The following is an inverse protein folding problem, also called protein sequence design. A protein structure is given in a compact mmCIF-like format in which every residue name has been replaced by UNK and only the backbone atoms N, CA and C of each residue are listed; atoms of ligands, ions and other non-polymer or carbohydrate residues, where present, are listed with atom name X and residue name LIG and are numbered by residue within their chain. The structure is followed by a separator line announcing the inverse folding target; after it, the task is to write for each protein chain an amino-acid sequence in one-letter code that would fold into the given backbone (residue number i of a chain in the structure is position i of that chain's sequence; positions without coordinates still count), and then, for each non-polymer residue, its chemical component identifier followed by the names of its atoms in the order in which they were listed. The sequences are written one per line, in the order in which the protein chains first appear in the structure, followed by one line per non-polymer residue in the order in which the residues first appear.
data_IF_954027261975
#
_entry.id   IF_954027261975
#
_cell.length_a   1.000
_cell.length_b   1.000
_cell.length_c   1.000
_cell.angle_alpha   90.00
_cell.angle_beta   90.00
_cell.angle_gamma   90.00
#
_symmetry.space_group_name_H-M   'P 1'
#
loop_
_entity.id
_entity.type
_entity.pdbx_description
1 polymer ?
#
# COMPACT_ATOMS: atom_id res chain seq x y z
N UNK A 1 2.53 -11.37 26.04
CA UNK A 1 3.18 -11.28 24.55
C UNK A 1 2.17 -11.93 24.42
N UNK A 2 1.70 -11.87 23.19
CA UNK A 2 0.46 -12.09 22.45
C UNK A 2 0.75 -12.94 21.87
N UNK A 3 0.08 -14.04 20.65
CA UNK A 3 0.28 -14.74 19.54
C UNK A 3 -0.91 -14.94 19.01
N UNK A 4 -0.64 -14.66 17.39
CA UNK A 4 -2.10 -14.93 16.44
C UNK A 4 -1.58 -15.71 15.10
N UNK A 5 -2.75 -16.44 14.70
CA UNK A 5 -2.55 -17.19 13.76
C UNK A 5 -3.67 -17.13 13.19
N UNK A 6 -3.71 -17.38 11.81
CA UNK A 6 -5.03 -17.07 11.14
C UNK A 6 -4.34 -17.14 9.28
N UNK A 7 -5.83 -17.18 8.78
CA UNK A 7 -6.06 -17.35 7.17
C UNK A 7 -7.52 -16.24 7.08
N UNK A 8 -7.51 -15.32 6.44
CA UNK A 8 -8.02 -14.69 5.92
C UNK A 8 -8.26 -14.69 4.13
N UNK A 9 -9.43 -14.49 3.94
CA UNK A 9 -10.05 -14.99 2.37
C UNK A 9 -11.48 -14.10 2.59
N UNK A 10 -11.00 -13.45 0.93
CA UNK A 10 -12.64 -12.37 0.72
C UNK A 10 -12.33 -11.95 -0.44
N UNK A 11 -13.46 -11.20 -1.18
CA UNK A 11 -13.01 -10.92 -2.16
C UNK A 11 -12.59 -9.65 -3.25
N UNK A 12 -12.17 -8.79 -1.60
CA UNK A 12 -11.00 -8.10 -1.57
C UNK A 12 -9.48 -8.35 -1.23
N UNK A 13 -9.51 -9.73 -1.37
CA UNK A 13 -8.18 -9.99 -1.22
C UNK A 13 -7.57 -10.85 -2.13
N UNK A 14 -6.44 -11.50 -2.29
CA UNK A 14 -5.57 -11.66 -3.33
C UNK A 14 -6.02 -13.47 -3.59
N UNK A 15 -6.28 -13.67 -4.41
CA UNK A 15 -6.64 -14.93 -4.41
C UNK A 15 -6.24 -15.86 -4.15
N UNK A 16 -5.01 -16.14 -3.65
CA UNK A 16 -4.26 -17.08 -2.53
C UNK A 16 -4.74 -16.90 -1.21
N UNK A 17 -5.53 -15.96 -0.61
CA UNK A 17 -5.68 -15.56 0.72
C UNK A 17 -4.74 -14.97 1.09
N UNK A 18 -4.15 -15.02 2.64
CA UNK A 18 -3.37 -14.06 3.40
C UNK A 18 -3.27 -15.33 4.43
N UNK A 19 -2.27 -15.77 4.25
CA UNK A 19 -1.91 -16.40 5.70
C UNK A 19 -0.74 -16.27 6.63
N UNK A 20 -0.94 -15.95 7.66
CA UNK A 20 0.14 -14.95 8.52
C UNK A 20 -0.11 -15.83 10.35
N UNK A 21 0.89 -15.34 10.13
CA UNK A 21 1.24 -15.06 12.45
C UNK A 21 1.63 -14.34 12.77
N UNK A 22 1.45 -13.72 13.70
CA UNK A 22 2.16 -12.55 14.68
C UNK A 22 2.22 -13.04 16.24
N UNK A 23 3.14 -11.55 16.46
CA UNK A 23 3.01 -11.60 18.08
C UNK A 23 3.05 -9.84 18.31
N UNK A 24 2.60 -9.34 19.75
CA UNK A 24 2.77 -7.97 20.13
C UNK A 24 2.60 -8.24 21.36
N UNK A 25 2.77 -6.89 21.97
CA UNK A 25 2.60 -6.28 23.56
C UNK A 25 1.55 -5.35 23.64
N UNK A 26 0.48 -5.57 23.55
CA UNK A 26 -0.64 -4.96 24.04
C UNK A 26 -0.56 -4.21 25.23
N UNK A 27 -1.04 -2.76 25.29
CA UNK A 27 -1.13 -2.13 26.68
C UNK A 27 -2.13 -1.28 26.74
N UNK A 28 -3.04 -1.36 27.40
CA UNK A 28 -3.88 -0.06 27.84
C UNK A 28 -4.14 1.10 28.89
N UNK A 29 -3.79 2.04 28.64
CA UNK A 29 -3.59 3.02 29.63
C UNK A 29 -4.89 4.24 29.49
N UNK A 30 -6.08 3.87 30.28
CA UNK A 30 -7.49 4.43 30.48
C UNK A 30 -7.66 5.75 30.39
N UNK A 31 -6.04 6.66 31.33
CA UNK A 31 -6.57 7.95 31.86
C UNK A 31 -6.10 8.51 30.64
N UNK A 32 -5.47 7.78 29.47
CA UNK A 32 -4.72 8.53 28.31
C UNK A 32 -5.96 7.96 27.05
N UNK A 33 -6.68 7.23 27.32
CA UNK A 33 -7.63 6.43 26.28
C UNK A 33 -6.55 6.16 25.18
N UNK A 34 -5.53 5.54 25.80
CA UNK A 34 -4.21 5.20 24.70
C UNK A 34 -4.41 3.61 24.59
N UNK A 35 -4.14 2.87 23.36
CA UNK A 35 -3.41 1.70 23.52
C UNK A 35 -2.04 1.52 22.36
N UNK A 36 -1.46 0.76 23.19
CA UNK A 36 -0.25 1.09 22.49
C UNK A 36 0.05 -0.25 22.13
N UNK A 37 0.84 -1.41 20.82
CA UNK A 37 0.92 -2.01 20.52
C UNK A 37 3.16 -2.34 20.56
N UNK A 38 3.63 -2.87 21.51
CA UNK A 38 4.93 -2.91 21.45
C UNK A 38 5.18 -4.14 20.74
N UNK A 39 6.48 -3.96 20.10
CA UNK A 39 7.16 -5.59 19.82
C UNK A 39 6.11 -6.43 18.84
N UNK A 40 5.54 -5.22 17.75
CA UNK A 40 4.85 -6.17 17.27
C UNK A 40 6.11 -6.72 15.89
N UNK A 41 5.94 -7.88 15.69
CA UNK A 41 6.33 -9.63 15.07
C UNK A 41 5.04 -9.92 13.63
N UNK A 42 4.96 -9.78 12.76
CA UNK A 42 4.25 -10.30 11.95
C UNK A 42 4.57 -11.11 10.55
N UNK A 43 4.31 -12.01 9.94
CA UNK A 43 4.16 -12.31 9.12
C UNK A 43 3.02 -12.61 8.12
N UNK A 44 2.87 -12.13 7.14
CA UNK A 44 1.59 -12.19 6.21
C UNK A 44 2.43 -12.73 4.70
N UNK A 45 2.08 -14.11 4.13
CA UNK A 45 2.47 -14.33 2.54
C UNK A 45 3.91 -14.54 3.41
N UNK A 46 4.52 -14.12 2.48
CA UNK A 46 5.92 -13.58 1.74
C UNK A 46 6.39 -12.39 2.53
N UNK A 47 5.76 -11.54 3.13
CA UNK A 47 6.43 -10.19 3.94
C UNK A 47 6.53 -10.43 5.60
N UNK A 48 6.98 -9.81 5.98
CA UNK A 48 7.29 -10.02 7.24
C UNK A 48 7.16 -8.42 7.57
N UNK A 49 7.13 -8.08 8.98
CA UNK A 49 6.70 -6.63 9.51
C UNK A 49 7.18 -6.58 10.94
N UNK A 50 7.90 -5.40 11.40
CA UNK A 50 8.25 -5.08 13.00
C UNK A 50 8.16 -4.04 12.97
N UNK A 51 8.13 -3.89 14.70
CA UNK A 51 7.91 -2.14 15.31
C UNK A 51 6.76 -2.10 16.12
N UNK A 52 6.10 -0.95 16.11
CA UNK A 52 5.28 -0.57 16.91
C UNK A 52 4.18 0.41 16.74
N UNK A 53 3.14 0.16 17.09
CA UNK A 53 2.06 0.89 16.81
C UNK A 53 1.13 1.92 18.30
N UNK A 54 0.53 3.42 17.80
CA UNK A 54 -0.31 3.36 19.17
C UNK A 54 -1.07 4.37 18.36
N UNK A 55 -2.39 3.87 19.24
CA UNK A 55 -3.26 4.64 19.06
C UNK A 55 -4.03 5.27 20.56
N UNK A 56 -4.21 7.33 20.38
CA UNK A 56 -5.09 7.57 21.17
C UNK A 56 -6.65 7.48 20.60
N UNK A 57 -7.58 7.39 21.13
CA UNK A 57 -9.11 7.17 20.92
C UNK A 57 -9.54 8.70 21.20
N UNK A 58 -9.63 9.68 20.75
CA UNK A 58 -10.37 10.71 20.96
C UNK A 58 -11.42 10.72 19.66
N UNK A 59 -11.81 11.98 19.53
CA UNK A 59 -13.07 11.94 17.94
C UNK A 59 -12.49 11.88 16.82
N UNK A 60 -11.56 12.14 16.78
CA UNK A 60 -10.58 11.23 15.23
C UNK A 60 -9.55 10.93 16.03
N UNK A 61 -9.68 9.18 16.10
CA UNK A 61 -8.25 8.34 16.06
C UNK A 61 -7.03 8.76 15.89
N UNK A 62 -6.03 9.24 16.57
CA UNK A 62 -4.56 9.70 16.55
C UNK A 62 -3.69 8.35 16.61
N UNK A 63 -3.22 8.22 15.19
CA UNK A 63 -2.15 6.88 15.17
C UNK A 63 -1.00 7.73 15.01
N UNK A 64 -0.10 6.52 15.67
CA UNK A 64 1.53 6.65 15.37
C UNK A 64 2.11 5.50 14.91
N UNK A 65 2.83 4.98 13.78
CA UNK A 65 3.53 4.47 13.21
C UNK A 65 4.70 4.34 13.28
N UNK A 66 5.81 3.39 13.48
CA UNK A 66 6.87 3.28 13.69
C UNK A 66 7.09 1.63 13.26
N UNK A 67 7.20 1.04 11.85
CA UNK A 67 7.10 -0.07 10.97
C UNK A 67 8.50 -0.58 9.89
N UNK A 68 8.91 -1.48 10.37
CA UNK A 68 9.91 -1.70 9.74
C UNK A 68 9.79 -3.30 8.79
N UNK A 69 10.12 -3.32 7.56
CA UNK A 69 10.00 -4.42 6.39
C UNK A 69 11.10 -4.66 5.90
N UNK A 70 11.91 -6.43 6.62
CA UNK A 70 12.41 -6.64 6.06
C UNK A 70 12.14 -7.67 4.21
N UNK A 71 10.75 -7.71 4.41
CA UNK A 71 10.11 -7.88 2.69
C UNK A 71 8.92 -7.76 2.92
N UNK A 72 8.81 -6.75 1.68
CA UNK A 72 6.87 -6.45 1.95
C UNK A 72 6.75 -6.79 0.58
N UNK A 73 5.98 -7.89 0.43
CA UNK A 73 5.26 -7.79 -1.51
C UNK A 73 3.99 -7.87 -1.05
N UNK A 74 3.73 -6.50 -1.69
CA UNK A 74 2.86 -6.17 -2.05
C UNK A 74 1.20 -7.06 -3.40
N UNK A 75 2.22 -7.85 -4.13
CA UNK A 75 1.62 -8.19 -4.96
C UNK A 75 0.81 -9.41 -4.65
N UNK A 76 1.45 -9.58 -3.05
CA UNK A 76 0.19 -11.16 -2.75
C UNK A 76 -0.47 -10.89 -1.19
N UNK A 77 -0.47 -9.08 -0.96
CA UNK A 77 -0.83 -8.58 -0.02
C UNK A 77 -2.23 -7.63 -0.53
N UNK A 78 -2.14 -7.35 -1.65
CA UNK A 78 -2.66 -6.52 -2.08
C UNK A 78 -3.53 -6.65 -3.58
N UNK A 79 -5.10 -6.70 -3.67
CA UNK A 79 -5.55 -7.56 -4.75
C UNK A 79 -5.08 -6.15 -5.68
N UNK A 80 -4.39 -6.93 -6.95
CA UNK A 80 -3.97 -5.62 -8.00
C UNK A 80 -5.37 -6.03 -9.01
N UNK A 81 -6.11 -4.58 -8.72
CA UNK A 81 -7.24 -5.04 -9.78
C UNK A 81 -6.09 -4.23 -11.14
N UNK A 82 -6.15 -5.25 -11.93
CA UNK A 82 -5.97 -5.17 -13.72
C UNK A 82 -6.81 -4.45 -14.30
N UNK A 83 -6.95 -3.30 -14.42
CA UNK A 83 -7.57 -2.51 -14.94
C UNK A 83 -7.69 -3.02 -16.40
N UNK A 84 -8.52 -3.40 -16.81
CA UNK A 84 -8.61 -4.26 -18.27
C UNK A 84 -8.88 -3.08 -19.60
N UNK A 85 -7.30 -2.35 -19.38
CA UNK A 85 -7.06 -1.28 -20.69
C UNK A 85 -6.13 -2.61 -21.82
N UNK A 86 -6.87 -3.86 -22.17
CA UNK A 86 -6.64 -4.63 -23.23
C UNK A 86 -7.14 -4.76 -24.23
N UNK A 87 -8.49 -4.09 -24.32
CA UNK A 87 -8.89 -4.11 -25.86
C UNK A 87 -7.92 -3.28 -26.76
N UNK A 88 -7.39 -4.56 -27.52
CA UNK A 88 -6.59 -4.46 -28.70
C UNK A 88 -6.21 -5.74 -29.17
N UNK A 89 -7.08 -6.72 -30.03
CA UNK A 89 -7.08 -7.40 -30.66
C UNK A 89 -6.50 -8.97 -30.51
N UNK A 90 -7.65 -10.21 -30.45
CA UNK A 90 -8.02 -11.18 -30.83
C UNK A 90 -8.77 -12.46 -31.12
N UNK A 91 -10.06 -12.37 -31.66
CA UNK A 91 -10.89 -13.07 -30.86
C UNK A 91 -9.98 -14.63 -30.59
N UNK A 92 -10.97 -15.53 -29.18
CA UNK A 92 -11.19 -16.46 -29.30
C UNK A 92 -11.80 -16.96 -28.87
N UNK A 93 -12.72 -17.36 -29.48
CA UNK A 93 -13.68 -18.29 -28.82
C UNK A 93 -13.15 -20.01 -29.20
N UNK A 94 -14.18 -20.39 -27.94
CA UNK A 94 -13.57 -21.70 -26.81
C UNK A 94 -13.79 -21.52 -25.89
N UNK A 95 -15.39 -22.02 -25.20
CA UNK A 95 -15.92 -22.44 -24.43
C UNK A 95 -15.11 -23.01 -23.53
N UNK A 96 -15.84 -22.21 -21.67
CA UNK A 96 -15.99 -23.17 -20.83
C UNK A 96 -17.24 -22.80 -19.50
N UNK A 97 -17.57 -23.21 -19.19
CA UNK A 97 -18.59 -22.68 -19.09
C UNK A 97 -19.04 -21.78 -17.17
N UNK A 98 -20.06 -21.31 -17.31
CA UNK A 98 -20.65 -20.64 -15.87
C UNK A 98 -20.07 -21.11 -14.35
N UNK A 99 -19.46 -19.92 -13.77
CA UNK A 99 -20.03 -19.70 -12.54
C UNK A 99 -20.48 -18.20 -12.27
N UNK A 100 -22.01 -18.20 -12.36
CA UNK A 100 -22.37 -16.60 -12.38
C UNK A 100 -22.07 -16.34 -11.29
N UNK A 101 -21.26 -14.98 -10.75
CA UNK A 101 -20.80 -14.36 -9.47
C UNK A 101 -22.39 -14.42 -8.68
N UNK A 102 -22.43 -15.08 -7.66
CA UNK A 102 -23.65 -14.02 -6.75
C UNK A 102 -23.58 -13.06 -6.78
N UNK A 103 -24.38 -11.85 -6.65
CA UNK A 103 -24.39 -10.65 -6.21
C UNK A 103 -23.84 -10.82 -5.16
N UNK A 104 -22.86 -10.29 -4.09
CA UNK A 104 -22.77 -9.30 -3.07
C UNK A 104 -22.91 -8.58 -3.29
N UNK A 105 -24.14 -7.82 -2.86
CA UNK A 105 -24.10 -5.97 -2.63
C UNK A 105 -23.41 -5.59 -1.03
N UNK A 106 -21.84 -5.67 -1.94
CA UNK A 106 -21.35 -4.29 -0.74
C UNK A 106 -21.90 -3.27 -1.18
N UNK A 107 -22.87 -2.65 -0.72
CA UNK A 107 -22.64 -1.24 -0.66
C UNK A 107 -21.58 -0.69 -0.10
N UNK A 108 -20.76 -0.55 -1.02
CA UNK A 108 -19.00 0.33 -1.40
C UNK A 108 -19.27 1.04 -2.30
N UNK A 109 -20.52 1.51 -2.81
CA UNK A 109 -20.26 1.67 -3.89
C UNK A 109 -20.33 3.65 -4.37
N UNK A 110 -18.96 3.61 -4.77
CA UNK A 110 -18.83 5.45 -5.25
C UNK A 110 -17.94 6.06 -4.13
N UNK A 111 -17.51 6.04 -2.95
CA UNK A 111 -16.92 6.70 -2.10
C UNK A 111 -15.03 6.26 -2.33
N UNK A 112 -14.58 7.45 -2.94
CA UNK A 112 -13.39 7.77 -3.40
C UNK A 112 -12.47 7.21 -2.59
N UNK A 113 -11.53 6.77 -2.92
CA UNK A 113 -10.72 5.83 -1.55
C UNK A 113 -9.37 6.90 -0.66
N UNK A 114 -9.51 8.33 -0.72
CA UNK A 114 -9.28 8.99 -0.11
C UNK A 114 -9.96 9.59 0.88
N UNK A 115 -11.56 9.71 0.81
CA UNK A 115 -12.38 10.13 2.05
C UNK A 115 -12.00 9.62 3.30
N UNK A 116 -11.77 7.98 3.55
CA UNK A 116 -11.33 7.48 4.79
C UNK A 116 -10.19 8.46 5.48
N UNK A 117 -9.70 9.49 4.71
CA UNK A 117 -8.52 10.15 5.33
C UNK A 117 -9.09 11.58 6.28
N UNK A 118 -10.51 11.48 6.65
CA UNK A 118 -11.03 12.48 7.28
C UNK A 118 -11.23 12.31 9.02
N UNK A 119 -11.26 10.84 8.80
CA UNK A 119 -11.51 10.61 10.04
C UNK A 119 -10.37 10.05 10.74
N UNK A 120 -9.30 10.51 10.94
CA UNK A 120 -7.90 10.27 11.84
C UNK A 120 -6.92 11.10 11.43
N UNK A 121 -5.85 11.07 12.55
CA UNK A 121 -4.90 11.79 12.65
C UNK A 121 -3.65 10.72 12.24
N UNK A 122 -2.57 10.63 11.48
CA UNK A 122 -1.55 10.36 11.65
C UNK A 122 -0.16 10.71 11.79
N UNK A 123 0.92 9.85 12.45
CA UNK A 123 2.16 9.95 12.19
C UNK A 123 2.99 8.59 11.40
N UNK A 124 3.18 8.46 10.11
CA UNK A 124 3.55 7.20 9.43
C UNK A 124 5.45 7.36 9.77
N UNK A 125 6.38 6.29 10.25
CA UNK A 125 7.52 6.24 9.28
C UNK A 125 7.24 4.29 9.00
N UNK A 126 8.00 4.69 7.76
CA UNK A 126 8.16 3.17 7.45
C UNK A 126 9.33 2.68 6.90
N UNK A 127 10.00 1.99 7.16
CA UNK A 127 11.05 1.30 6.33
C UNK A 127 11.12 0.17 5.94
N UNK A 128 11.54 -0.67 4.21
CA UNK A 128 11.27 -1.33 3.74
C UNK A 128 12.78 -2.05 2.90
N UNK A 129 13.42 -2.83 3.24
CA UNK A 129 14.54 -3.46 2.93
C UNK A 129 14.58 -3.76 1.74
N UNK A 130 13.10 -4.74 1.40
CA UNK A 130 12.58 -5.16 0.03
C UNK A 130 10.98 -4.82 -0.08
N UNK A 131 10.97 -4.28 -1.21
CA UNK A 131 9.44 -4.02 -1.92
C UNK A 131 9.28 -4.85 -3.30
N UNK A 132 8.12 -5.58 -2.77
CA UNK A 132 7.81 -6.35 -4.50
C UNK A 132 6.18 -5.38 -4.97
N UNK A 133 6.31 -5.15 -6.10
CA UNK A 133 4.54 -4.32 -6.65
C UNK A 133 4.66 -4.25 -7.69
N UNK A 134 3.48 -4.84 -8.30
CA UNK A 134 3.80 -5.08 -9.96
C UNK A 134 4.51 -5.88 -10.43
N UNK A 135 5.30 -7.03 -9.68
CA UNK A 135 6.52 -7.24 -10.52
C UNK A 135 8.08 -6.91 -10.42
N UNK A 136 8.17 -5.04 -9.93
CA UNK A 136 9.13 -4.68 -9.63
C UNK A 136 10.03 -4.61 -7.95
N UNK A 137 11.52 -4.79 -8.13
CA UNK A 137 11.77 -5.18 -6.67
C UNK A 137 12.42 -3.71 -6.39
N UNK A 138 11.31 -3.24 -5.41
CA UNK A 138 12.09 -2.41 -4.96
C UNK A 138 13.20 -2.32 -3.74
N UNK A 139 14.21 -1.69 -3.64
CA UNK A 139 15.23 -1.50 -2.21
C UNK A 139 15.47 -0.39 -1.57
N UNK A 140 15.81 -0.07 -0.09
CA UNK A 140 16.25 0.33 0.78
C UNK A 140 15.14 1.84 0.97
N UNK A 141 13.87 1.46 0.69
CA UNK A 141 12.57 1.87 0.59
C UNK A 141 12.48 2.75 1.98
N UNK A 142 12.19 4.20 1.87
CA UNK A 142 11.63 4.95 3.33
C UNK A 142 10.90 5.65 3.02
N UNK A 143 10.06 5.78 3.88
CA UNK A 143 8.38 6.35 4.29
C UNK A 143 8.24 7.24 5.15
N UNK A 144 8.02 8.68 5.02
CA UNK A 144 7.76 9.41 5.86
C UNK A 144 6.45 10.15 5.52
N UNK A 145 5.06 9.90 7.00
CA UNK A 145 4.01 10.91 6.26
C UNK A 145 3.43 11.05 7.62
N UNK A 146 2.38 12.16 7.26
CA UNK A 146 1.54 13.00 7.86
C UNK A 146 -0.24 12.66 7.89
N UNK A 147 -1.49 12.46 8.14
CA UNK A 147 -2.55 13.26 7.73
C UNK A 147 -3.24 13.91 8.92
N UNK A 148 -3.23 14.84 8.86
CA UNK A 148 -4.21 15.83 9.80
C UNK A 148 -5.43 15.74 9.38
N UNK A 149 -6.37 14.45 9.21
CA UNK A 149 -8.09 14.41 8.79
C UNK A 149 -8.36 15.17 7.66
N UNK A 150 -7.45 14.18 6.89
CA UNK A 150 -7.80 14.68 5.40
C UNK A 150 -6.78 15.49 4.39
N UNK A 151 -5.81 16.04 5.28
CA UNK A 151 -4.48 16.68 4.77
C UNK A 151 -3.27 15.54 5.13
N UNK A 152 -3.09 15.05 3.97
CA UNK A 152 -1.96 14.02 3.81
C UNK A 152 -0.97 14.71 3.33
N UNK A 153 0.24 14.65 3.81
CA UNK A 153 1.40 14.83 3.51
C UNK A 153 2.24 14.28 3.92
N UNK A 154 2.89 13.92 2.50
CA UNK A 154 4.36 12.96 2.30
C UNK A 154 5.76 13.61 1.96
N UNK A 155 6.14 13.76 3.16
CA UNK A 155 7.32 14.36 3.35
C UNK A 155 8.56 13.34 2.84
N UNK A 156 8.27 11.76 2.94
CA UNK A 156 9.46 11.03 2.12
C UNK A 156 8.69 9.99 1.57
N UNK A 157 9.15 9.32 0.29
CA UNK A 157 8.58 8.12 0.00
C UNK A 157 9.50 7.88 -1.32
N UNK A 158 10.71 6.99 -0.54
CA UNK A 158 11.60 7.23 -1.60
C UNK A 158 12.12 5.00 -1.80
N UNK A 159 12.86 4.99 -2.77
CA UNK A 159 13.71 3.54 -2.67
C UNK A 159 14.33 3.84 -3.79
N UNK A 160 15.27 2.91 -4.45
CA UNK A 160 15.73 2.28 -5.59
C UNK A 160 15.70 0.85 -6.26
N UNK A 161 15.50 1.37 -7.85
CA UNK A 161 14.69 0.28 -8.49
C UNK A 161 15.61 0.29 -9.49
N UNK A 162 16.33 -0.97 -10.42
CA UNK A 162 17.38 -1.19 -11.28
C UNK A 162 18.46 -0.84 -10.88
N UNK A 163 19.00 -0.32 -9.32
CA UNK A 163 20.50 0.88 -9.77
C UNK A 163 20.48 2.34 -10.43
N UNK A 164 18.79 2.55 -9.95
CA UNK A 164 18.00 3.70 -9.98
C UNK A 164 17.70 4.19 -8.93
N UNK A 165 16.86 5.71 -9.05
CA UNK A 165 16.50 6.00 -7.12
C UNK A 165 15.21 6.85 -8.06
N UNK A 166 14.28 6.76 -7.00
CA UNK A 166 12.85 6.52 -7.49
C UNK A 166 12.22 7.52 -6.14
N UNK A 167 11.56 8.29 -5.89
CA UNK A 167 11.08 9.50 -5.07
C UNK A 167 9.50 9.90 -5.47
N UNK A 168 8.66 10.09 -4.80
CA UNK A 168 7.42 10.36 -5.00
C UNK A 168 7.07 11.26 -3.91
N UNK A 169 7.55 12.22 -3.13
CA UNK A 169 6.89 13.22 -2.21
C UNK A 169 5.56 14.04 -2.70
N UNK A 170 5.03 14.52 -1.73
CA UNK A 170 3.50 15.52 -2.11
C UNK A 170 2.41 15.74 -1.14
N UNK A 171 1.89 15.86 -1.65
CA UNK A 171 0.80 16.08 -0.56
C UNK A 171 -0.99 16.00 -1.44
N UNK A 172 -1.90 15.58 -0.64
CA UNK A 172 -3.12 15.82 -0.49
C UNK A 172 -4.13 16.19 -0.03
N UNK A 173 -4.75 17.47 -0.10
CA UNK A 173 -6.01 18.09 0.84
C UNK A 173 -7.22 17.18 0.09
N UNK A 174 -7.62 16.31 0.85
CA UNK A 174 -9.05 15.97 0.64
C UNK A 174 -9.69 16.17 2.06
N UNK A 175 -9.97 17.78 2.50
CA UNK A 175 -10.93 18.03 3.07
C UNK A 175 -12.42 18.80 2.96
N UNK A 176 -11.99 18.94 1.41
CA UNK A 176 -13.21 19.06 0.40
C UNK A 176 -13.94 18.52 -0.16
N UNK A 177 -14.76 18.19 -1.29
CA UNK A 177 -15.63 17.56 -2.18
C UNK A 177 -14.25 17.37 -3.03
N UNK A 178 -13.83 18.37 -3.61
CA UNK A 178 -12.35 18.40 -4.46
C UNK A 178 -11.60 18.33 -4.43
N UNK A 179 -10.27 16.90 -4.13
CA UNK A 179 -9.14 17.27 -3.35
C UNK A 179 -8.35 17.76 -4.54
N UNK A 180 -6.90 18.16 -3.84
CA UNK A 180 -6.45 19.03 -4.52
C UNK A 180 -4.83 17.82 -4.16
N UNK A 181 -4.16 17.58 -4.99
CA UNK A 181 -3.04 16.56 -5.35
C UNK A 181 -2.10 17.78 -5.78
N UNK A 182 -0.82 17.23 -5.27
CA UNK A 182 0.62 18.27 -5.57
C UNK A 182 1.65 17.08 -5.54
N UNK A 183 2.20 16.45 -6.14
CA UNK A 183 3.36 14.85 -6.24
C UNK A 183 4.39 15.94 -6.81
N UNK A 184 5.78 15.57 -6.39
CA UNK A 184 6.68 16.04 -7.27
C UNK A 184 7.45 14.67 -7.70
N UNK A 185 7.24 13.67 -8.44
CA UNK A 185 8.16 12.77 -8.71
C UNK A 185 9.30 12.83 -9.34
N UNK A 186 10.53 12.03 -8.84
CA UNK A 186 11.66 12.05 -9.10
C UNK A 186 12.17 10.69 -9.50
N UNK A 187 13.00 10.46 -10.44
CA UNK A 187 13.42 9.15 -10.76
C UNK A 187 14.94 9.93 -11.53
N UNK A 188 15.67 9.09 -11.48
CA UNK A 188 17.30 8.84 -11.37
C UNK A 188 17.77 7.49 -11.81
N UNK A 189 18.21 7.30 -12.98
CA UNK A 189 19.16 6.32 -13.64
C UNK A 189 17.89 4.74 -13.69
N UNK A 190 16.53 5.19 -14.09
CA UNK A 190 15.88 3.99 -13.55
C UNK A 190 15.93 3.46 -14.83
N UNK A 191 15.88 2.25 -15.03
CA UNK A 191 15.44 1.12 -15.98
C UNK A 191 13.94 1.44 -16.92
N UNK A 192 13.60 2.44 -17.74
CA UNK A 192 11.96 2.84 -18.09
C UNK A 192 11.57 1.37 -18.56
N UNK A 193 11.93 0.35 -19.31
CA UNK A 193 11.22 -0.63 -19.63
C UNK A 193 10.84 -1.46 -18.50
N UNK A 194 11.30 -1.57 -16.97
CA UNK A 194 10.73 -2.21 -16.09
C UNK A 194 9.56 -1.36 -15.77
N UNK A 195 9.29 -0.18 -15.29
CA UNK A 195 8.00 0.41 -15.50
C UNK A 195 7.02 0.06 -16.48
N UNK A 196 7.77 0.70 -17.48
CA UNK A 196 6.38 -0.02 -18.92
C UNK A 196 6.02 -1.72 -18.47
N UNK A 197 6.56 -2.14 -18.34
CA UNK A 197 6.60 -4.06 -18.31
C UNK A 197 5.32 -3.78 -17.13
N UNK A 198 5.58 -3.08 -15.71
CA UNK A 198 4.91 -3.54 -14.65
C UNK A 198 3.36 -3.07 -14.88
N UNK A 199 3.25 -1.71 -15.78
CA UNK A 199 2.42 -1.01 -15.71
C UNK A 199 1.18 -1.51 -17.64
N UNK A 200 1.74 -2.75 -17.76
CA UNK A 200 1.44 -3.20 -19.30
C UNK A 200 1.45 -2.79 -20.21
N UNK A 201 2.27 -1.29 -20.62
CA UNK A 201 2.37 -0.82 -21.94
C UNK A 201 2.74 -1.60 -23.17
N UNK A 202 2.25 -1.17 -24.06
CA UNK A 202 2.54 -2.23 -25.52
C UNK A 202 3.82 -1.67 -26.40
N UNK A 203 4.38 -0.73 -25.85
CA UNK A 203 5.80 -0.21 -25.95
C UNK A 203 7.18 -0.69 -25.67
N UNK A 204 8.00 -1.46 -26.14
CA UNK A 204 9.22 -1.96 -26.00
C UNK A 204 10.14 -0.65 -26.37
N UNK A 205 10.48 0.05 -24.99
CA UNK A 205 11.01 1.54 -24.60
C UNK A 205 12.53 0.75 -23.87
N UNK A 206 13.58 0.92 -23.96
CA UNK A 206 14.36 0.30 -22.91
C UNK A 206 15.28 1.49 -22.68
N UNK A 207 15.93 1.68 -21.80
CA UNK A 207 17.01 2.78 -21.53
C UNK A 207 16.51 3.49 -20.25
N UNK A 208 17.86 3.88 -19.75
CA UNK A 208 17.81 4.77 -18.31
C UNK A 208 17.09 6.13 -18.46
N UNK A 209 16.11 6.50 -17.49
CA UNK A 209 15.72 7.67 -17.81
C UNK A 209 15.60 8.95 -16.23
N UNK A 210 15.86 9.69 -16.47
CA UNK A 210 16.29 10.59 -15.17
C UNK A 210 14.81 11.97 -15.87
N UNK A 211 14.09 11.82 -14.58
CA UNK A 211 12.85 13.34 -14.67
C UNK A 211 12.82 13.65 -13.03
N UNK A 212 13.11 14.93 -13.05
CA UNK A 212 12.68 15.80 -11.83
C UNK A 212 12.07 16.97 -11.95
N UNK A 213 10.94 17.35 -11.18
CA UNK A 213 10.20 18.76 -11.35
C UNK A 213 10.68 19.66 -9.93
#
# INVERSE_FOLDING_TARGET
MNKLTGSLQGADLPKQGIQGQGSFQAQWQESHKRLSFNQISLTANDSTLSGQAQVTLTEKPEWQLRLQFPQLNLDNLIPLNETANGENGAAQQGQSQSTLPRPVISSRIDEPAYQGLQGFTADILLQASNVRWRGMNFTDVATQMTNKSGLLEITQLQGKLNGGQVSLPGTLDATSINPRINFQPRLENVEIGTILKAFNYPISLTGKMSLGW
#
